data_IF_371822445412
#
_entry.id   IF_371822445412
#
_cell.length_a   1.000
_cell.length_b   1.000
_cell.length_c   1.000
_cell.angle_alpha   90.00
_cell.angle_beta   90.00
_cell.angle_gamma   90.00
#
_symmetry.space_group_name_H-M   'P 1'
#
loop_
_entity.id
_entity.type
_entity.pdbx_description
1 polymer ?
#
# COMPACT_ATOMS: atom_id res chain seq x y z
N UNK A 1 13.06 -14.43 -4.26
CA UNK A 1 12.16 -15.28 -4.02
C UNK A 1 12.00 -15.66 -2.23
N UNK A 2 13.23 -15.71 -1.34
CA UNK A 2 12.70 -16.71 0.43
C UNK A 2 12.40 -14.99 0.76
N UNK A 3 12.84 -13.86 0.45
CA UNK A 3 12.14 -12.51 0.81
C UNK A 3 10.04 -12.80 0.81
N UNK A 4 9.89 -13.09 -0.17
CA UNK A 4 8.39 -12.96 -0.47
C UNK A 4 7.58 -14.61 0.14
N UNK A 5 8.13 -15.31 0.45
CA UNK A 5 7.84 -16.29 0.98
C UNK A 5 7.55 -15.73 2.72
N UNK A 6 8.98 -15.12 3.17
CA UNK A 6 8.65 -15.20 4.27
C UNK A 6 7.58 -14.18 4.93
N UNK A 7 7.81 -13.33 4.05
CA UNK A 7 6.61 -12.49 4.07
C UNK A 7 5.41 -12.61 4.26
N UNK A 8 4.77 -13.11 3.24
CA UNK A 8 3.57 -14.11 3.08
C UNK A 8 2.94 -14.99 4.46
N UNK A 9 4.43 -15.45 4.53
CA UNK A 9 4.03 -16.31 6.51
C UNK A 9 4.02 -15.21 7.38
N UNK A 10 4.41 -14.09 7.31
CA UNK A 10 4.15 -13.25 8.37
C UNK A 10 2.61 -12.52 8.10
N UNK A 11 2.59 -12.17 7.14
CA UNK A 11 1.38 -11.56 6.83
C UNK A 11 0.09 -12.49 7.00
N UNK A 12 0.69 -13.90 7.00
CA UNK A 12 -0.83 -15.15 7.31
C UNK A 12 -0.82 -15.03 8.64
N UNK A 13 0.07 -14.52 9.97
CA UNK A 13 -0.24 -15.05 10.74
C UNK A 13 -1.13 -13.43 11.23
N UNK A 14 -0.98 -12.49 10.87
CA UNK A 14 -2.16 -11.29 11.04
C UNK A 14 -3.84 -11.77 11.34
N UNK A 15 -4.31 -11.40 12.27
CA UNK A 15 -5.64 -11.32 11.92
C UNK A 15 -6.23 -10.08 11.26
N UNK A 16 -7.29 -10.51 10.36
CA UNK A 16 -8.28 -9.30 9.51
C UNK A 16 -8.37 -8.15 9.80
N UNK A 17 -7.98 -7.87 11.50
CA UNK A 17 -8.51 -6.65 11.59
C UNK A 17 -7.40 -5.80 11.72
N UNK A 18 -6.18 -6.76 12.41
CA UNK A 18 -4.59 -6.01 12.62
C UNK A 18 -3.82 -5.49 10.73
N UNK A 19 -4.08 -6.73 10.06
CA UNK A 19 -4.24 -6.57 8.78
C UNK A 19 -4.33 -5.52 7.66
N UNK A 20 -6.29 -5.21 8.03
CA UNK A 20 -6.63 -3.83 7.51
C UNK A 20 -6.41 -2.45 8.72
N UNK A 21 -6.25 -2.76 9.33
CA UNK A 21 -5.50 -1.36 9.95
C UNK A 21 -4.07 -0.67 9.55
N UNK A 22 -3.53 -2.01 9.81
CA UNK A 22 -2.19 -1.73 9.18
C UNK A 22 -2.11 -1.49 7.86
N UNK A 23 -2.76 -1.94 6.80
CA UNK A 23 -2.92 -1.11 5.47
C UNK A 23 -3.25 0.44 5.23
N UNK A 24 -4.35 0.10 5.99
CA UNK A 24 -5.10 1.97 6.03
C UNK A 24 -3.81 2.59 6.83
N UNK A 25 -3.32 2.49 7.65
CA UNK A 25 -2.12 2.87 8.67
C UNK A 25 -0.85 3.46 7.51
N UNK A 26 -0.36 2.49 6.37
CA UNK A 26 0.49 2.69 5.70
C UNK A 26 -0.28 3.24 4.56
N UNK A 27 -0.94 3.31 4.01
CA UNK A 27 -1.84 4.43 2.88
C UNK A 27 -1.89 5.84 3.35
N UNK A 28 -1.66 5.86 4.75
CA UNK A 28 -1.87 7.09 5.12
C UNK A 28 -0.75 7.79 4.98
N UNK A 29 0.59 6.64 5.81
CA UNK A 29 1.57 7.34 5.69
C UNK A 29 2.58 7.38 4.36
N UNK A 30 1.78 6.70 3.06
CA UNK A 30 2.15 6.96 1.88
C UNK A 30 1.62 8.67 1.30
N UNK A 31 0.73 8.32 1.68
CA UNK A 31 -0.20 9.97 1.00
C UNK A 31 0.71 10.83 1.72
N UNK A 32 0.88 10.98 3.54
CA UNK A 32 1.50 11.77 4.11
C UNK A 32 2.72 11.97 2.99
N UNK A 33 3.74 11.34 2.80
CA UNK A 33 4.71 11.26 2.07
C UNK A 33 4.87 12.07 0.55
N UNK A 34 3.81 11.88 -0.04
CA UNK A 34 3.54 12.71 -1.17
C UNK A 34 3.55 13.79 -0.78
N UNK A 35 2.23 14.20 0.17
CA UNK A 35 2.23 15.59 0.49
C UNK A 35 3.26 16.46 1.39
N UNK A 36 4.71 16.07 1.28
CA UNK A 36 5.62 16.90 1.90
C UNK A 36 6.44 17.33 0.18
N UNK A 37 6.15 16.36 -0.99
CA UNK A 37 6.80 16.76 -2.02
C UNK A 37 5.76 17.87 -3.04
N UNK A 38 4.65 17.59 -2.48
CA UNK A 38 3.42 18.89 -3.06
C UNK A 38 4.18 20.44 -3.19
N UNK A 39 4.08 20.75 -4.30
CA UNK A 39 5.41 21.87 -4.42
C UNK A 39 5.91 22.60 -6.17
N UNK A 40 4.97 23.37 -6.38
CA UNK A 40 4.89 23.40 -8.02
C UNK A 40 4.37 22.22 -9.08
N UNK A 41 3.86 22.51 -10.04
CA UNK A 41 3.94 21.82 -11.55
C UNK A 41 4.71 20.52 -11.24
N UNK A 42 4.72 19.77 -10.75
CA UNK A 42 6.44 18.67 -10.75
C UNK A 42 5.77 17.43 -11.74
N UNK A 43 6.68 17.68 -13.45
CA UNK A 43 6.61 16.85 -14.47
C UNK A 43 7.19 15.32 -14.08
N UNK A 44 7.28 15.25 -12.91
CA UNK A 44 7.91 13.32 -12.46
C UNK A 44 6.03 13.19 -11.80
N UNK A 45 5.78 13.62 -11.27
CA UNK A 45 4.25 13.39 -10.68
C UNK A 45 3.76 12.83 -11.72
N UNK A 46 3.32 13.34 -12.96
CA UNK A 46 2.76 12.11 -14.04
C UNK A 46 3.57 10.28 -14.48
N UNK A 47 4.79 11.11 -14.55
CA UNK A 47 5.04 9.64 -14.51
C UNK A 47 5.33 8.35 -13.26
N UNK A 48 5.07 8.73 -12.17
CA UNK A 48 4.42 7.99 -11.04
C UNK A 48 2.92 7.74 -11.38
N UNK A 49 2.06 8.85 -11.35
CA UNK A 49 0.28 8.32 -12.11
C UNK A 49 0.86 7.01 -13.14
N UNK A 50 1.64 7.26 -14.26
CA UNK A 50 1.85 6.89 -15.47
C UNK A 50 1.81 4.93 -15.22
N UNK A 51 3.13 5.05 -13.81
CA UNK A 51 3.66 3.74 -13.43
C UNK A 51 2.45 3.19 -12.30
N UNK A 52 1.87 3.84 -11.99
CA UNK A 52 0.82 3.48 -11.08
C UNK A 52 -0.20 2.98 -11.75
N UNK A 53 -0.92 3.69 -12.92
CA UNK A 53 -1.98 3.07 -13.25
C UNK A 53 -1.36 1.69 -14.68
N UNK A 54 -0.36 1.85 -15.08
CA UNK A 54 0.08 0.43 -15.60
C UNK A 54 0.11 -0.72 -14.92
N UNK A 55 0.69 -0.85 -13.70
CA UNK A 55 0.96 -1.45 -12.60
C UNK A 55 -0.54 -2.29 -12.05
N UNK A 56 -1.73 -0.98 -11.67
CA UNK A 56 -2.95 -1.06 -11.97
C UNK A 56 -3.40 -1.88 -12.10
N UNK A 57 -3.38 -1.79 -13.61
CA UNK A 57 -4.31 -2.20 -15.40
C UNK A 57 -3.75 -3.47 -15.22
N UNK A 58 -2.28 -3.80 -15.12
CA UNK A 58 -1.58 -5.23 -15.37
C UNK A 58 -2.32 -6.40 -14.05
N UNK A 59 -2.41 -5.43 -12.91
CA UNK A 59 -3.21 -6.73 -11.57
C UNK A 59 -4.50 -6.81 -12.08
N UNK A 60 -5.43 -5.61 -12.60
CA UNK A 60 -6.64 -5.67 -13.04
C UNK A 60 -6.71 -6.93 -14.18
N UNK A 61 -6.18 -6.82 -15.18
CA UNK A 61 -6.20 -8.02 -16.41
C UNK A 61 -5.79 -9.24 -15.73
N UNK A 62 -4.28 -9.60 -14.96
CA UNK A 62 -4.21 -10.58 -14.52
C UNK A 62 -5.18 -11.02 -13.79
N UNK A 63 -5.78 -10.35 -12.79
CA UNK A 63 -6.89 -11.12 -11.54
C UNK A 63 -8.30 -11.59 -12.71
N UNK A 64 -8.59 -10.55 -13.92
CA UNK A 64 -9.85 -11.21 -14.57
C UNK A 64 -9.26 -11.94 -15.27
N UNK A 65 -8.37 -12.22 -15.84
CA UNK A 65 -7.78 -13.84 -16.92
C UNK A 65 -7.53 -14.79 -15.66
N UNK A 66 -7.06 -15.08 -14.45
CA UNK A 66 -7.62 -15.73 -13.63
C UNK A 66 -8.82 -16.42 -13.08
N UNK A 67 -9.30 -15.37 -12.96
CA UNK A 67 -11.31 -15.18 -12.65
C UNK A 67 -11.90 -16.13 -13.82
N UNK A 68 -11.17 -15.86 -15.20
CA UNK A 68 -11.87 -16.77 -16.28
C UNK A 68 -11.48 -18.08 -16.68
N UNK A 69 -9.82 -18.16 -15.67
CA UNK A 69 -9.36 -19.63 -15.76
C UNK A 69 -9.98 -20.42 -14.45
N UNK A 70 -10.60 -19.79 -13.78
CA UNK A 70 -10.85 -20.49 -12.15
C UNK A 70 -9.47 -20.37 -12.17
N UNK A 71 -8.50 -19.60 -11.82
CA UNK A 71 -7.19 -19.71 -11.20
C UNK A 71 -7.08 -18.80 -10.08
N UNK A 72 -6.67 -19.35 -8.65
CA UNK A 72 -6.29 -18.73 -7.84
C UNK A 72 -4.86 -17.39 -8.46
N UNK A 73 -5.05 -16.13 -7.71
CA UNK A 73 -4.64 -14.98 -7.59
C UNK A 73 -3.16 -15.48 -6.57
N UNK A 74 -2.00 -15.62 -7.53
CA UNK A 74 -1.01 -15.50 -6.83
C UNK A 74 -1.13 -14.00 -5.51
N UNK A 75 -0.12 -14.94 -4.63
CA UNK A 75 0.53 -13.41 -3.90
C UNK A 75 1.35 -12.51 -4.33
N UNK A 76 1.28 -12.93 -5.07
CA UNK A 76 2.58 -11.92 -6.16
C UNK A 76 2.03 -11.13 -6.77
N UNK A 77 0.87 -11.42 -7.15
CA UNK A 77 -0.04 -10.20 -8.40
C UNK A 77 -0.66 -9.76 -7.52
N UNK A 78 -1.24 -9.79 -5.83
CA UNK A 78 -1.84 -8.99 -5.07
C UNK A 78 -0.46 -8.08 -4.37
N UNK A 79 0.46 -8.56 -4.81
CA UNK A 79 1.85 -7.71 -4.13
C UNK A 79 1.67 -6.29 -4.78
N UNK A 80 2.04 -6.86 -6.56
CA UNK A 80 2.23 -6.18 -7.54
C UNK A 80 0.83 -5.09 -7.41
N UNK A 81 -0.14 -5.48 -7.24
CA UNK A 81 -1.54 -4.43 -7.10
C UNK A 81 -1.20 -3.39 -6.04
N UNK A 82 -0.48 -4.12 -4.57
CA UNK A 82 -0.53 -3.23 -3.43
C UNK A 82 0.56 -2.27 -4.01
N UNK A 83 1.62 -2.78 -4.75
CA UNK A 83 2.72 -1.65 -5.15
C UNK A 83 1.89 -0.42 -5.62
N UNK A 84 1.09 -1.18 -7.06
CA UNK A 84 0.70 -0.04 -7.93
C UNK A 84 -0.08 0.91 -7.16
N UNK A 85 -0.82 0.44 -6.17
CA UNK A 85 -1.69 1.39 -4.91
C UNK A 85 -0.78 2.07 -4.15
N UNK A 86 0.09 1.64 -3.95
CA UNK A 86 1.05 2.80 -3.11
C UNK A 86 1.43 4.15 -3.75
N UNK A 87 2.19 3.39 -4.95
CA UNK A 87 2.74 4.58 -5.83
C UNK A 87 0.90 5.55 -6.34
N UNK A 88 -0.06 5.02 -6.67
CA UNK A 88 -0.97 6.25 -6.93
C UNK A 88 -1.20 7.02 -5.25
N UNK A 89 -1.51 6.28 -4.35
CA UNK A 89 -1.29 7.13 -3.13
C UNK A 89 -0.29 8.01 -2.65
N UNK A 90 0.36 7.76 -2.83
CA UNK A 90 1.54 8.99 -3.20
C UNK A 90 1.45 9.71 -3.73
N UNK A 91 0.97 9.59 -5.22
CA UNK A 91 0.70 10.60 -6.33
C UNK A 91 -0.39 11.42 -5.88
N UNK A 92 -1.28 11.14 -5.19
CA UNK A 92 -2.13 11.53 -4.37
C UNK A 92 -1.68 12.71 -3.71
N UNK A 93 -0.71 12.54 -2.53
CA UNK A 93 -0.70 13.11 -1.76
C UNK A 93 0.41 14.13 -2.38
N UNK A 94 0.94 13.78 -2.97
CA UNK A 94 1.68 15.16 -4.17
C UNK A 94 1.04 16.34 -4.58
N UNK A 95 -0.24 15.44 -4.89
CA UNK A 95 -1.67 16.84 -5.62
C UNK A 95 -2.49 17.35 -4.05
N UNK A 96 -2.07 16.81 -2.99
CA UNK A 96 -2.63 17.60 -1.53
C UNK A 96 -1.43 18.42 -1.03
N UNK A 97 -0.92 19.56 -1.45
CA UNK A 97 -0.54 20.57 -1.09
C UNK A 97 -0.82 21.21 0.16
N UNK A 98 -2.42 21.41 0.82
CA UNK A 98 -2.31 22.27 2.15
C UNK A 98 -3.20 21.38 2.76
N UNK A 99 -2.84 20.43 3.29
CA UNK A 99 -3.51 19.47 4.42
C UNK A 99 -3.11 20.63 5.62
N UNK A 100 -4.20 20.88 5.61
CA UNK A 100 -3.75 21.84 7.35
C UNK A 100 -3.78 20.23 8.70
N UNK A 101 -3.59 19.44 8.54
CA UNK A 101 -4.10 18.32 9.30
C UNK A 101 -2.96 17.08 8.92
N UNK A 102 -1.95 17.57 8.60
CA UNK A 102 -0.73 16.78 8.08
C UNK A 102 -0.23 16.10 9.41
N UNK A 103 0.33 16.34 10.38
CA UNK A 103 0.98 16.15 11.16
C UNK A 103 -0.55 15.11 11.87
N UNK A 104 -1.47 15.12 12.12
CA UNK A 104 -2.30 14.24 12.90
C UNK A 104 -2.78 12.85 11.61
N UNK A 105 -3.06 13.68 10.85
CA UNK A 105 -2.92 12.00 9.80
C UNK A 105 -1.61 11.00 9.95
N UNK A 106 -0.29 11.81 9.66
CA UNK A 106 0.78 10.99 10.15
C UNK A 106 0.70 10.02 11.14
N UNK A 107 0.58 10.53 12.55
CA UNK A 107 0.09 10.00 13.91
C UNK A 107 -0.87 8.83 13.92
N UNK A 108 -2.50 9.40 13.11
CA UNK A 108 -3.37 8.53 12.94
C UNK A 108 -2.74 6.89 12.18
N UNK A 109 -1.62 7.47 10.99
CA UNK A 109 -1.20 6.37 10.17
C UNK A 109 -0.52 5.17 11.34
N UNK A 110 0.80 6.30 11.99
CA UNK A 110 1.54 5.29 12.78
C UNK A 110 0.25 4.40 14.23
N UNK A 111 -0.29 4.59 14.21
CA UNK A 111 -1.37 4.18 15.49
C UNK A 111 -1.95 3.06 14.92
N UNK A 112 -2.45 2.97 13.91
CA UNK A 112 -2.81 2.11 13.13
C UNK A 112 -2.33 0.91 12.31
N UNK A 113 -0.31 0.90 12.46
CA UNK A 113 0.34 -0.12 12.64
C UNK A 113 0.65 -0.39 13.70
N UNK A 114 0.26 -0.23 14.82
CA UNK A 114 0.60 -1.07 16.21
C UNK A 114 -0.08 -2.04 16.28
N UNK A 115 -1.66 -2.16 16.12
CA UNK A 115 -2.25 -3.52 16.24
C UNK A 115 -1.28 -4.98 15.50
N UNK A 116 -0.90 -4.56 13.98
CA UNK A 116 -0.06 -5.32 13.42
C UNK A 116 1.51 -6.32 14.04
N UNK A 117 2.11 -4.73 14.33
CA UNK A 117 3.33 -4.88 14.74
C UNK A 117 3.17 -5.38 16.62
N UNK A 118 2.53 -5.56 17.10
CA UNK A 118 2.14 -6.12 18.77
C UNK A 118 1.65 -7.62 18.30
N UNK A 119 1.39 -7.79 17.18
CA UNK A 119 0.57 -9.29 17.15
C UNK A 119 1.89 -9.83 16.30
N UNK A 120 2.43 -9.27 15.61
CA UNK A 120 3.43 -10.21 15.06
C UNK A 120 4.94 -10.27 16.26
N UNK A 121 4.68 -9.11 17.02
CA UNK A 121 5.90 -9.46 18.19
C UNK A 121 5.55 -10.55 19.35
N UNK A 122 3.92 -10.81 19.25
CA UNK A 122 3.52 -11.39 20.28
C UNK A 122 3.35 -12.92 19.83
N UNK A 123 3.49 -12.90 18.59
CA UNK A 123 4.01 -14.69 17.57
C UNK A 123 5.32 -15.29 17.15
N UNK A 124 6.47 -14.34 17.86
CA UNK A 124 7.60 -14.51 17.72
C UNK A 124 8.09 -15.01 18.64
N UNK A 125 7.46 -14.70 19.98
CA UNK A 125 7.98 -15.59 20.95
C UNK A 125 7.40 -16.82 21.06
#
# INVERSE_FOLDING_TARGET
MKFLEWHGKKVRKLSHYSFYSSMIGMFLIFFMFGSLFSGSWNPASYVLLLISAFVLISYVIHSFMSWHAKEDITYKNHLIGGIGLAILILYLGIQSPELLAKKYIMIIGFVLLLPATIELARKIK
#
